data_IF_757838969687
#
_entry.id   IF_757838969687
#
_cell.length_a   1.000
_cell.length_b   1.000
_cell.length_c   1.000
_cell.angle_alpha   90.00
_cell.angle_beta   90.00
_cell.angle_gamma   90.00
#
_symmetry.space_group_name_H-M   'P 1'
#
loop_
_entity.id
_entity.type
_entity.pdbx_description
1 polymer ?
#
# COMPACT_ATOMS: atom_id res chain seq x y z
N UNK A 1 -12.65 -10.50 -17.58
CA UNK A 1 -13.47 -10.34 -16.73
C UNK A 1 -12.90 -10.73 -15.19
N UNK A 2 -12.70 -12.52 -15.63
CA UNK A 2 -12.85 -13.44 -14.22
C UNK A 2 -11.11 -12.96 -14.13
N UNK A 3 -10.26 -12.79 -14.66
CA UNK A 3 -8.82 -12.49 -14.15
C UNK A 3 -9.03 -10.99 -13.28
N UNK A 4 -9.73 -9.77 -13.92
CA UNK A 4 -9.77 -8.85 -12.84
C UNK A 4 -10.25 -8.76 -12.00
N UNK A 5 -11.30 -9.63 -11.88
CA UNK A 5 -12.64 -9.93 -10.36
C UNK A 5 -11.45 -11.03 -9.46
N UNK A 6 -10.33 -11.63 -10.12
CA UNK A 6 -9.53 -12.23 -9.19
C UNK A 6 -8.39 -11.06 -8.76
N UNK A 7 -8.11 -10.51 -9.99
CA UNK A 7 -6.96 -9.42 -8.92
C UNK A 7 -7.00 -8.65 -7.87
N UNK A 8 -8.65 -8.21 -8.51
CA UNK A 8 -9.32 -7.23 -7.48
C UNK A 8 -9.62 -7.64 -5.87
N UNK A 9 -9.88 -9.06 -6.04
CA UNK A 9 -10.39 -10.20 -4.94
C UNK A 9 -8.96 -10.25 -3.94
N UNK A 10 -7.88 -10.86 -4.40
CA UNK A 10 -6.14 -10.67 -4.59
C UNK A 10 -5.88 -9.46 -4.00
N UNK A 11 -6.07 -7.76 -4.21
CA UNK A 11 -5.40 -7.14 -3.92
C UNK A 11 -6.07 -6.70 -2.49
N UNK A 12 -7.76 -6.69 -2.78
CA UNK A 12 -8.47 -6.44 -1.45
C UNK A 12 -7.90 -7.48 -0.17
N UNK A 13 -8.15 -8.72 -0.12
CA UNK A 13 -7.66 -10.16 0.26
C UNK A 13 -6.17 -9.38 1.08
N UNK A 14 -4.93 -9.69 0.65
CA UNK A 14 -3.77 -9.02 0.94
C UNK A 14 -3.50 -7.39 1.61
N UNK A 15 -4.39 -6.43 0.99
CA UNK A 15 -4.45 -5.02 1.69
C UNK A 15 -5.08 -5.63 3.04
N UNK A 16 -6.30 -6.06 3.16
CA UNK A 16 -6.46 -6.31 4.64
C UNK A 16 -5.79 -6.90 5.41
N UNK A 17 -5.03 -8.01 4.90
CA UNK A 17 -4.14 -8.89 5.97
C UNK A 17 -2.52 -8.10 5.94
N UNK A 18 -2.60 -7.25 5.33
CA UNK A 18 -0.69 -6.93 5.41
C UNK A 18 -1.62 -5.12 6.24
N UNK A 19 -2.11 -4.70 6.19
CA UNK A 19 -2.72 -3.15 7.18
C UNK A 19 -2.29 -3.56 8.61
N UNK A 20 -3.18 -4.77 9.71
CA UNK A 20 -2.34 -4.84 10.72
C UNK A 20 -1.35 -4.76 11.11
N UNK A 21 -0.22 -5.57 10.53
CA UNK A 21 1.01 -5.44 10.31
C UNK A 21 1.98 -4.11 10.11
N UNK A 22 1.45 -3.25 9.26
CA UNK A 22 2.04 -2.20 9.14
C UNK A 22 1.77 -1.02 10.27
N UNK A 23 0.61 -1.46 10.42
CA UNK A 23 0.11 -0.24 11.77
C UNK A 23 0.98 -0.66 12.70
N UNK A 24 0.96 -1.90 13.13
CA UNK A 24 1.90 -2.33 14.62
C UNK A 24 3.55 -1.68 13.57
N UNK A 25 4.38 -1.17 13.01
CA UNK A 25 4.98 -1.39 12.96
C UNK A 25 5.21 0.28 12.56
N UNK A 26 4.42 0.93 12.57
CA UNK A 26 3.92 2.45 12.37
C UNK A 26 3.92 2.79 13.91
N UNK A 27 3.47 2.37 14.46
CA UNK A 27 3.49 2.33 16.15
C UNK A 27 4.68 2.81 16.79
N UNK A 28 5.62 1.00 15.88
CA UNK A 28 7.12 1.03 16.91
C UNK A 28 7.67 2.07 16.68
N UNK A 29 7.34 2.65 15.26
CA UNK A 29 8.27 3.21 14.65
C UNK A 29 8.12 5.26 14.91
N UNK A 30 7.01 5.13 15.79
CA UNK A 30 7.07 6.43 16.39
C UNK A 30 6.29 7.40 14.96
N UNK A 31 5.66 6.91 13.85
CA UNK A 31 5.05 7.49 12.33
C UNK A 31 3.73 7.74 12.95
N UNK A 32 3.23 8.38 14.12
CA UNK A 32 2.14 8.92 14.41
C UNK A 32 1.89 10.22 14.11
N UNK A 33 0.37 10.21 13.52
CA UNK A 33 -0.37 11.83 14.05
C UNK A 33 -0.20 12.05 15.64
N UNK A 34 0.45 13.35 15.85
CA UNK A 34 0.02 13.56 17.26
C UNK A 34 -1.19 14.53 17.03
N UNK A 35 -1.97 14.61 18.11
CA UNK A 35 -3.11 15.29 18.45
C UNK A 35 -2.88 16.54 18.75
N UNK A 36 -3.61 17.25 18.03
CA UNK A 36 -3.59 18.70 17.89
C UNK A 36 -4.44 19.17 19.08
N UNK A 37 -4.38 20.63 19.20
CA UNK A 37 -5.63 21.13 20.84
C UNK A 37 -7.17 21.16 19.13
N UNK A 38 -6.64 21.11 18.03
CA UNK A 38 -7.98 21.68 17.02
C UNK A 38 -8.90 20.30 16.80
N UNK A 39 -8.22 18.80 17.01
CA UNK A 39 -8.56 17.57 16.64
C UNK A 39 -9.32 16.75 17.66
N UNK A 40 -10.21 16.37 16.77
CA UNK A 40 -11.21 15.67 17.49
C UNK A 40 -10.81 14.30 18.05
N UNK A 41 -10.01 13.77 17.59
CA UNK A 41 -9.46 12.46 18.19
C UNK A 41 -8.49 12.53 19.34
N UNK A 42 -9.43 11.68 20.10
CA UNK A 42 -8.26 11.13 21.48
C UNK A 42 -7.13 10.21 21.59
N UNK A 43 -7.00 9.38 20.18
CA UNK A 43 -5.88 8.66 20.43
C UNK A 43 -5.37 8.85 19.22
N UNK A 44 -3.84 8.60 19.07
CA UNK A 44 -2.70 8.98 18.10
C UNK A 44 -2.69 7.78 16.79
N UNK A 45 -3.20 8.06 15.82
CA UNK A 45 -3.50 7.31 14.23
C UNK A 45 -2.25 7.06 14.06
N UNK A 46 -1.77 6.04 13.62
CA UNK A 46 -0.72 5.38 12.52
C UNK A 46 -0.51 5.94 11.18
N UNK A 47 0.62 6.74 10.65
CA UNK A 47 0.72 7.13 9.61
C UNK A 47 0.86 6.48 8.37
N UNK A 48 1.29 5.22 8.63
CA UNK A 48 1.40 4.82 6.75
C UNK A 48 0.67 3.41 6.32
N UNK A 49 -0.04 4.18 6.12
CA UNK A 49 -1.32 3.45 5.38
C UNK A 49 -0.91 3.38 4.00
N UNK A 50 0.13 4.15 3.33
CA UNK A 50 0.19 4.18 2.37
C UNK A 50 1.31 3.08 1.71
N UNK A 51 1.72 2.83 2.49
CA UNK A 51 3.11 1.65 2.76
C UNK A 51 2.16 0.14 3.00
N UNK A 52 1.41 0.12 3.63
CA UNK A 52 0.72 -1.25 3.56
C UNK A 52 -0.18 -1.37 2.29
N UNK A 53 -0.95 -0.32 1.62
CA UNK A 53 -1.42 -0.24 0.54
C UNK A 53 0.06 -0.33 -1.13
N UNK A 54 1.12 -0.04 -0.73
CA UNK A 54 1.92 -0.57 -2.01
C UNK A 54 2.63 -1.78 -1.36
N UNK A 55 2.46 -2.32 -0.48
CA UNK A 55 3.32 -3.78 -0.08
C UNK A 55 2.28 -4.65 -0.80
N UNK A 56 1.08 -4.14 -0.49
CA UNK A 56 -0.31 -5.19 -1.32
C UNK A 56 -0.49 -4.93 -2.76
N UNK A 57 0.02 -3.69 -3.29
CA UNK A 57 -0.16 -4.07 -4.34
C UNK A 57 0.94 -4.79 -5.10
N UNK A 58 2.10 -4.47 -4.38
CA UNK A 58 3.80 -5.51 -5.26
C UNK A 58 3.37 -6.74 -5.38
N UNK A 59 2.60 -6.95 -3.91
CA UNK A 59 2.63 -8.40 -3.71
C UNK A 59 1.41 -8.68 -5.01
N UNK A 60 0.48 -7.90 -4.70
CA UNK A 60 -0.67 -8.86 -6.12
C UNK A 60 0.09 -9.02 -7.26
N UNK A 61 0.47 -7.87 -7.54
CA UNK A 61 1.36 -7.48 -8.77
C UNK A 61 2.51 -9.05 -9.49
N UNK A 62 3.10 -9.73 -8.33
CA UNK A 62 3.82 -10.56 -8.53
C UNK A 62 2.88 -11.71 -8.90
N UNK A 63 1.95 -12.33 -8.34
CA UNK A 63 1.06 -13.25 -8.55
C UNK A 63 0.05 -12.52 -9.92
N UNK A 64 -0.53 -11.74 -9.99
CA UNK A 64 -0.80 -11.53 -11.62
C UNK A 64 -0.34 -11.08 -12.66
N UNK A 65 0.87 -11.48 -12.86
CA UNK A 65 1.70 -10.88 -13.58
C UNK A 65 2.12 -12.77 -14.27
N UNK A 66 1.75 -13.63 -13.61
CA UNK A 66 1.61 -15.02 -14.38
C UNK A 66 0.44 -15.26 -14.75
N UNK A 67 -0.80 -14.64 -15.20
CA UNK A 67 -2.21 -14.68 -15.67
C UNK A 67 -1.91 -14.18 -16.92
N UNK A 68 -2.48 -15.07 -18.08
CA UNK A 68 -2.41 -14.91 -19.27
C UNK A 68 -2.79 -13.50 -20.36
N UNK A 69 -4.01 -12.89 -19.12
CA UNK A 69 -4.99 -11.64 -19.97
C UNK A 69 -3.92 -10.13 -19.23
N UNK A 70 -4.08 -10.33 -17.68
CA UNK A 70 -3.34 -9.14 -16.76
C UNK A 70 -2.34 -9.59 -17.09
N UNK A 71 -1.15 -10.49 -17.24
CA UNK A 71 0.28 -10.09 -17.58
C UNK A 71 0.68 -9.19 -18.56
N UNK A 72 -0.07 -9.36 -19.69
CA UNK A 72 0.16 -8.84 -21.19
C UNK A 72 0.02 -7.29 -20.59
N UNK A 73 -0.74 -7.05 -19.58
CA UNK A 73 -1.54 -5.15 -19.17
C UNK A 73 0.07 -4.80 -18.59
N UNK A 74 1.37 -5.48 -18.28
CA UNK A 74 2.48 -5.20 -17.38
C UNK A 74 3.58 -4.74 -18.79
N UNK A 75 3.09 -3.52 -19.41
CA UNK A 75 4.29 -3.01 -20.46
C UNK A 75 5.36 -1.95 -19.42
N UNK A 76 5.92 -1.66 -20.54
CA UNK A 76 7.02 0.30 -19.47
C UNK A 76 6.44 0.58 -18.96
N UNK A 77 5.13 1.38 -19.25
CA UNK A 77 4.30 2.14 -18.91
C UNK A 77 3.90 2.20 -17.58
N UNK A 78 3.53 0.85 -17.34
CA UNK A 78 3.06 0.38 -15.73
C UNK A 78 4.19 -0.08 -14.66
N UNK A 79 5.43 -0.48 -15.63
CA UNK A 79 6.89 -0.16 -14.34
C UNK A 79 7.03 1.02 -14.13
N UNK A 80 7.41 1.69 -15.14
CA UNK A 80 7.52 3.54 -14.60
C UNK A 80 6.89 4.04 -13.30
N UNK A 81 5.06 3.70 -14.16
CA UNK A 81 3.96 4.00 -12.96
C UNK A 81 4.26 3.14 -11.41
N UNK A 82 4.91 2.26 -11.04
CA UNK A 82 5.17 1.79 -10.54
C UNK A 82 6.27 2.14 -9.36
N UNK A 83 7.51 2.39 -10.31
CA UNK A 83 9.00 2.76 -9.54
C UNK A 83 8.54 4.03 -9.21
N UNK A 84 7.79 5.31 -10.00
CA UNK A 84 7.23 6.60 -9.71
C UNK A 84 6.23 6.49 -8.19
N UNK A 85 5.48 5.73 -8.31
CA UNK A 85 4.69 5.12 -6.99
C UNK A 85 5.45 4.68 -5.79
N UNK A 86 6.21 3.65 -6.07
CA UNK A 86 7.59 3.35 -4.94
C UNK A 86 8.44 4.70 -3.94
N UNK A 87 8.64 5.70 -5.52
CA UNK A 87 9.03 6.70 -5.12
C UNK A 87 8.35 7.79 -3.79
N UNK A 88 7.29 8.20 -4.14
CA UNK A 88 6.48 8.66 -3.60
C UNK A 88 6.37 8.02 -2.39
N UNK A 89 5.83 6.42 -2.19
CA UNK A 89 5.91 6.33 -1.06
C UNK A 89 7.32 6.18 -0.15
N UNK A 90 8.09 6.11 0.11
CA UNK A 90 9.45 6.41 0.36
C UNK A 90 9.58 7.39 0.67
N UNK A 91 9.49 8.67 0.12
CA UNK A 91 9.85 9.66 0.48
C UNK A 91 8.06 10.56 1.25
N UNK A 92 7.49 9.82 1.30
CA UNK A 92 5.98 9.92 2.57
C UNK A 92 6.54 9.15 3.79
N UNK A 93 7.44 7.86 3.56
CA UNK A 93 7.60 7.31 4.90
C UNK A 93 9.18 8.11 5.18
N UNK A 94 9.87 8.67 4.83
CA UNK A 94 10.87 9.88 5.31
C UNK A 94 10.49 10.82 6.03
N UNK A 95 9.34 11.81 5.09
CA UNK A 95 8.41 12.49 6.13
C UNK A 95 7.27 12.67 7.12
N UNK A 96 6.78 11.16 7.13
CA UNK A 96 6.12 10.67 8.64
C UNK A 96 7.21 10.38 9.47
N UNK A 97 8.10 10.01 9.37
CA UNK A 97 8.73 10.07 11.13
C UNK A 97 9.19 11.40 11.69
#
# INVERSE_FOLDING_TARGET
MREYLLTMLLAAAICYLVTPYVETYALRFGAIARIRERDIHTETTPRWGGVAMWFATSFTFVVVSHLPLVGKSFGREAQGIFLAGTFVVLLGMIDDR
#
